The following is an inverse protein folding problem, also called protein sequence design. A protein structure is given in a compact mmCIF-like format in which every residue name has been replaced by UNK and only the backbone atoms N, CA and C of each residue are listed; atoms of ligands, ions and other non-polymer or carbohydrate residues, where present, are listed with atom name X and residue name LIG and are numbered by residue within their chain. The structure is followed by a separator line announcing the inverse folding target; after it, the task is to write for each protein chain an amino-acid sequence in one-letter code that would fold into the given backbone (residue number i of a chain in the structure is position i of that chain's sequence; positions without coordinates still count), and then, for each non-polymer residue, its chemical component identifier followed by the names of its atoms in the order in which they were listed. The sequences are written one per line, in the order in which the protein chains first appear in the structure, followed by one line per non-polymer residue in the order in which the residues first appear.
data_IF_515864269410
#
_entry.id   IF_515864269410
#
_cell.length_a   1.000
_cell.length_b   1.000
_cell.length_c   1.000
_cell.angle_alpha   90.00
_cell.angle_beta   90.00
_cell.angle_gamma   90.00
#
_symmetry.space_group_name_H-M   'P 1'
#
loop_
_entity.id
_entity.type
_entity.pdbx_description
1 polymer ?
#
# COMPACT_ATOMS: atom_id res chain seq x y z
N UNK A 1 0.27 -5.66 -17.92
CA UNK A 1 -0.18 -4.37 -17.00
C UNK A 1 0.82 -3.63 -16.71
N UNK A 2 1.49 -3.89 -15.96
CA UNK A 2 2.92 -3.61 -15.70
C UNK A 2 3.33 -3.85 -13.98
N UNK A 3 3.91 -3.43 -13.22
CA UNK A 3 4.56 -4.13 -12.19
C UNK A 3 3.86 -3.20 -10.81
N UNK A 4 3.81 -4.07 -9.94
CA UNK A 4 2.90 -3.37 -8.50
C UNK A 4 4.43 -4.25 -7.60
N UNK A 5 4.81 -2.62 -6.91
CA UNK A 5 5.24 -2.84 -5.78
C UNK A 5 4.93 -3.20 -4.67
N UNK A 6 4.53 -4.11 -3.94
CA UNK A 6 3.51 -4.31 -2.58
C UNK A 6 4.03 -3.96 -1.28
N UNK A 7 3.71 -3.58 -0.33
CA UNK A 7 3.92 -3.49 1.19
C UNK A 7 2.85 -3.80 1.83
N UNK A 8 2.90 -4.97 2.25
CA UNK A 8 1.85 -5.65 3.43
C UNK A 8 1.70 -4.78 4.61
N UNK A 9 0.98 -4.64 5.67
CA UNK A 9 1.02 -4.57 6.93
C UNK A 9 1.21 -5.43 8.27
N UNK A 10 1.88 -4.46 8.90
CA UNK A 10 2.79 -4.52 10.29
C UNK A 10 2.66 -6.56 10.62
N UNK A 11 1.69 -6.80 10.96
CA UNK A 11 1.32 -8.41 11.67
C UNK A 11 1.89 -9.43 10.66
N UNK A 12 1.48 -9.02 9.14
CA UNK A 12 1.70 -9.74 7.79
C UNK A 12 2.85 -9.32 6.73
N UNK A 13 3.82 -8.59 7.72
CA UNK A 13 4.76 -7.74 6.55
C UNK A 13 6.01 -9.10 6.22
N UNK A 14 6.77 -9.79 7.55
CA UNK A 14 7.52 -10.24 7.58
C UNK A 14 7.54 -11.80 6.01
N UNK A 15 6.40 -11.82 5.76
CA UNK A 15 5.81 -12.91 5.09
C UNK A 15 4.88 -12.83 3.91
N UNK A 16 4.83 -11.90 3.03
CA UNK A 16 3.68 -11.02 2.37
C UNK A 16 3.42 -12.25 1.09
N UNK A 17 4.40 -12.77 0.46
CA UNK A 17 4.02 -14.10 -0.34
C UNK A 17 2.81 -15.46 0.32
N UNK A 18 3.50 -15.26 1.17
CA UNK A 18 2.26 -16.28 1.81
C UNK A 18 0.74 -15.50 2.41
N UNK A 19 1.07 -14.43 3.21
CA UNK A 19 0.17 -13.51 4.13
C UNK A 19 -0.98 -13.22 3.26
N UNK A 20 -0.75 -12.35 1.73
CA UNK A 20 -1.18 -11.80 1.00
C UNK A 20 -1.52 -12.92 -0.46
N UNK A 21 -1.05 -13.72 -0.65
CA UNK A 21 -1.03 -14.85 -1.39
C UNK A 21 -2.23 -14.40 -2.64
N UNK A 22 -3.49 -14.74 -1.72
CA UNK A 22 -4.64 -14.71 -3.25
C UNK A 22 -4.58 -13.55 -3.86
N UNK A 23 -4.50 -12.54 -3.03
CA UNK A 23 -4.47 -11.32 -3.78
C UNK A 23 -3.57 -11.18 -4.38
N UNK A 24 -2.10 -11.49 -4.39
CA UNK A 24 -1.27 -11.09 -5.36
C UNK A 24 -1.54 -11.97 -6.23
N UNK A 25 -1.60 -13.49 -6.40
CA UNK A 25 -1.96 -14.07 -7.45
C UNK A 25 -2.99 -13.44 -8.33
N UNK A 26 -4.57 -13.31 -7.71
CA UNK A 26 -5.55 -12.70 -8.54
C UNK A 26 -4.92 -11.41 -9.64
N UNK A 27 -3.94 -10.21 -8.87
CA UNK A 27 -3.55 -10.07 -9.48
C UNK A 27 -2.13 -9.97 -10.52
N UNK A 28 -1.67 -11.02 -10.55
CA UNK A 28 -1.12 -11.84 -11.42
C UNK A 28 -1.76 -12.81 -12.97
N UNK A 29 -2.70 -13.21 -12.16
CA UNK A 29 -3.55 -13.52 -13.59
C UNK A 29 -4.29 -12.40 -14.32
N UNK A 30 -4.19 -11.25 -14.24
CA UNK A 30 -4.94 -9.89 -14.77
C UNK A 30 -3.91 -9.41 -15.43
N UNK A 31 -2.32 -10.23 -15.44
CA UNK A 31 -1.20 -9.55 -16.29
C UNK A 31 -0.51 -8.73 -15.66
N UNK A 32 -0.07 -8.73 -14.13
CA UNK A 32 0.83 -7.55 -13.35
C UNK A 32 1.78 -8.36 -13.45
N UNK A 33 2.78 -8.16 -13.09
CA UNK A 33 4.14 -8.68 -12.21
C UNK A 33 4.01 -8.13 -10.95
N UNK A 34 4.23 -8.88 -9.75
CA UNK A 34 4.13 -8.41 -8.31
C UNK A 34 5.08 -8.60 -7.73
N UNK A 35 6.28 -7.27 -6.82
CA UNK A 35 6.90 -7.78 -6.08
C UNK A 35 6.81 -7.43 -5.03
N UNK A 36 6.70 -8.17 -3.62
CA UNK A 36 6.64 -7.93 -2.35
C UNK A 36 7.31 -7.94 -1.99
N UNK A 37 7.62 -6.65 -0.58
CA UNK A 37 8.82 -6.08 -0.08
C UNK A 37 8.86 -7.11 1.38
N UNK A 38 9.45 -7.80 1.83
CA UNK A 38 9.34 -8.51 3.27
C UNK A 38 10.01 -7.68 4.46
N UNK A 39 9.42 -7.24 5.52
CA UNK A 39 10.06 -6.54 6.66
C UNK A 39 9.72 -6.98 7.77
N UNK A 40 10.40 -6.57 8.91
CA UNK A 40 9.88 -6.35 10.52
C UNK A 40 9.61 -4.77 10.68
N UNK A 41 7.99 -4.82 11.36
CA UNK A 41 8.08 -3.57 12.04
C UNK A 41 8.44 -2.86 12.81
N UNK A 42 9.12 -1.59 12.60
CA UNK A 42 9.76 -1.09 14.06
C UNK A 42 9.47 0.15 14.02
N UNK A 43 10.00 0.77 14.92
CA UNK A 43 9.86 2.22 15.19
C UNK A 43 9.71 3.36 14.23
N UNK A 44 10.89 3.33 13.17
CA UNK A 44 11.24 4.00 12.18
C UNK A 44 11.01 3.70 11.20
N UNK A 45 9.51 4.42 10.81
CA UNK A 45 9.00 3.90 9.64
C UNK A 45 9.78 5.37 8.12
N UNK A 46 10.27 5.87 8.52
CA UNK A 46 11.05 6.75 7.42
C UNK A 46 11.88 5.78 7.31
N UNK A 47 13.13 4.83 8.19
CA UNK A 47 13.68 4.60 7.81
C UNK A 47 13.56 3.29 6.70
N UNK A 48 12.60 2.38 7.13
CA UNK A 48 12.07 1.37 6.78
C UNK A 48 11.48 1.57 5.53
N UNK A 49 10.61 3.06 5.11
CA UNK A 49 10.21 3.68 3.74
C UNK A 49 11.48 3.66 2.66
N UNK A 50 12.87 3.76 2.91
CA UNK A 50 13.64 4.61 2.54
C UNK A 50 13.95 2.68 2.07
N UNK A 51 14.27 1.57 3.06
CA UNK A 51 15.05 0.55 2.76
C UNK A 51 13.67 -0.20 1.62
N UNK A 52 12.64 -0.07 2.11
CA UNK A 52 11.33 -0.25 1.06
C UNK A 52 11.97 0.42 -0.52
N UNK A 53 12.07 1.51 -0.93
CA UNK A 53 12.20 2.04 -2.24
C UNK A 53 14.09 1.30 -2.33
N UNK A 54 14.77 1.46 -1.94
CA UNK A 54 16.16 0.95 -2.22
C UNK A 54 16.08 -0.59 -2.34
N UNK A 55 15.18 -1.92 -1.85
CA UNK A 55 15.36 -2.85 -2.34
C UNK A 55 14.36 -2.80 -4.01
N UNK A 56 13.04 -2.16 -3.65
CA UNK A 56 12.24 -2.01 -5.04
C UNK A 56 13.44 -1.75 -6.10
N UNK A 57 14.08 -1.03 -5.73
CA UNK A 57 14.74 0.05 -6.93
C UNK A 57 16.10 -1.38 -7.21
N UNK A 58 16.98 -1.66 -6.44
CA UNK A 58 17.66 -2.62 -6.55
C UNK A 58 17.18 -3.79 -7.54
N UNK A 59 15.99 -4.04 -7.31
CA UNK A 59 15.33 -5.44 -8.34
C UNK A 59 14.83 -5.22 -9.71
N UNK A 60 14.46 -3.81 -9.77
CA UNK A 60 14.20 -3.22 -10.94
C UNK A 60 15.56 -3.26 -11.93
N UNK A 61 16.43 -2.64 -11.32
CA UNK A 61 17.98 -2.70 -11.77
C UNK A 61 18.51 -4.17 -12.33
N UNK A 62 18.50 -4.96 -11.57
CA UNK A 62 18.50 -6.45 -11.51
C UNK A 62 18.03 -7.29 -12.50
N UNK A 63 16.73 -6.99 -13.06
CA UNK A 63 15.95 -7.37 -13.78
C UNK A 63 16.02 -6.65 -15.34
N UNK A 64 16.21 -5.76 -15.59
CA UNK A 64 17.15 -4.89 -16.27
C UNK A 64 18.38 -5.39 -17.02
N UNK A 65 19.05 -5.89 -16.40
CA UNK A 65 20.64 -6.37 -16.05
C UNK A 65 20.20 -7.70 -17.07
N UNK A 66 19.06 -8.18 -16.70
CA UNK A 66 18.95 -9.65 -17.22
C UNK A 66 18.37 -9.68 -18.08
N UNK A 67 17.53 -8.59 -18.92
CA UNK A 67 17.00 -8.67 -20.22
C UNK A 67 17.24 -8.26 -21.14
N UNK A 68 18.34 -7.29 -20.67
CA UNK A 68 19.13 -6.42 -21.48
C UNK A 68 18.45 -5.39 -21.77
N UNK A 69 16.96 -4.81 -21.47
CA UNK A 69 16.33 -3.48 -21.51
C UNK A 69 16.53 -2.62 -20.24
N UNK A 70 17.32 -1.72 -20.47
CA UNK A 70 17.90 -0.59 -19.53
C UNK A 70 16.53 0.63 -19.25
N UNK A 71 15.48 0.36 -19.27
CA UNK A 71 14.26 0.96 -19.19
C UNK A 71 12.81 -0.16 -19.26
N UNK A 72 12.29 0.09 -17.93
CA UNK A 72 11.48 -0.60 -17.75
C UNK A 72 10.58 -0.03 -19.68
N UNK A 73 9.88 -1.69 -20.21
CA UNK A 73 9.16 -1.17 -21.52
C UNK A 73 8.51 -0.06 -21.82
N UNK A 74 8.80 0.79 -22.94
CA UNK A 74 7.66 1.95 -23.09
C UNK A 74 6.46 1.71 -22.68
N UNK A 75 5.80 2.37 -21.22
CA UNK A 75 4.49 2.07 -21.76
C UNK A 75 4.24 1.09 -19.98
N UNK A 76 5.36 0.39 -19.33
CA UNK A 76 5.37 -0.30 -18.12
C UNK A 76 5.42 0.63 -17.26
N UNK A 77 4.32 0.55 -16.47
CA UNK A 77 3.58 1.56 -15.26
C UNK A 77 4.44 0.81 -13.57
N UNK A 78 4.84 1.92 -13.02
CA UNK A 78 4.48 0.99 -11.71
C UNK A 78 3.88 1.05 -10.86
N UNK A 79 2.72 0.71 -9.97
CA UNK A 79 1.78 1.03 -9.66
C UNK A 79 2.21 0.48 -8.22
N UNK A 80 2.48 1.55 -7.45
CA UNK A 80 2.71 0.78 -5.46
C UNK A 80 1.12 1.11 -5.27
N UNK A 81 1.05 0.03 -4.26
CA UNK A 81 0.02 -1.07 -3.64
C UNK A 81 0.77 -1.44 -2.45
N UNK A 82 -0.12 -0.57 -1.36
CA UNK A 82 -0.52 -0.79 0.05
C UNK A 82 -1.32 -1.15 0.51
N UNK A 83 -0.99 -2.21 1.79
CA UNK A 83 -1.59 -2.12 2.93
C UNK A 83 -1.67 -1.57 4.15
N UNK A 84 -2.49 -0.98 5.07
CA UNK A 84 -2.17 -0.41 6.37
C UNK A 84 -1.03 -0.31 6.85
N UNK A 85 -0.09 -0.34 7.55
CA UNK A 85 0.98 0.39 7.66
C UNK A 85 2.38 0.65 6.21
N UNK A 86 1.72 -0.35 5.37
CA UNK A 86 2.90 -0.71 4.12
C UNK A 86 2.04 0.61 2.79
N UNK A 87 0.62 1.06 3.39
CA UNK A 87 0.38 2.52 2.78
C UNK A 87 1.50 3.47 2.90
N UNK A 88 1.55 4.04 4.42
CA UNK A 88 2.43 4.70 4.92
C UNK A 88 3.78 4.82 4.49
N UNK A 89 4.18 3.45 4.51
CA UNK A 89 5.70 3.64 3.96
C UNK A 89 5.88 3.90 2.24
N UNK A 90 4.85 3.78 1.41
CA UNK A 90 4.80 4.19 -0.03
C UNK A 90 4.92 5.95 -0.11
N UNK A 91 4.12 6.57 0.85
CA UNK A 91 3.72 7.51 1.25
C UNK A 91 5.04 8.60 1.17
N UNK A 92 5.83 7.52 2.66
CA UNK A 92 6.96 8.23 2.67
C UNK A 92 8.01 7.76 1.55
N UNK A 93 7.85 7.44 0.63
CA UNK A 93 8.99 6.89 -0.22
C UNK A 93 9.91 7.70 -0.67
N UNK A 94 11.68 7.76 -0.13
CA UNK A 94 11.96 9.07 -0.52
C UNK A 94 12.21 9.91 -1.99
N UNK A 95 11.44 9.44 -2.64
CA UNK A 95 11.13 9.94 -4.38
C UNK A 95 10.08 10.80 -4.38
N UNK A 96 8.62 10.67 -3.01
CA UNK A 96 7.74 11.57 -3.00
C UNK A 96 6.82 10.48 -3.88
N UNK A 97 6.75 9.51 -4.06
CA UNK A 97 5.95 9.16 -5.11
C UNK A 97 5.90 9.33 -7.07
N UNK A 98 6.72 10.34 -7.43
CA UNK A 98 7.04 10.96 -8.17
C UNK A 98 7.04 9.34 -9.39
N UNK A 99 7.76 8.47 -9.35
CA UNK A 99 8.67 7.57 -9.93
C UNK A 99 7.33 6.11 -9.82
N UNK A 100 6.02 6.27 -9.67
CA UNK A 100 5.32 5.74 -9.86
C UNK A 100 4.28 6.10 -10.28
N UNK A 101 3.28 5.24 -11.21
CA UNK A 101 2.10 5.59 -12.08
C UNK A 101 0.96 6.05 -10.99
N UNK A 102 0.85 5.08 -10.03
CA UNK A 102 -0.39 5.78 -9.35
C UNK A 102 -0.07 5.19 -7.90
N UNK A 103 -0.78 5.30 -6.84
CA UNK A 103 -0.48 4.72 -5.55
C UNK A 103 -2.21 4.20 -5.30
N UNK A 104 -2.36 2.48 -4.68
CA UNK A 104 -3.57 1.52 -4.31
C UNK A 104 -3.36 1.78 -2.75
N UNK A 105 -3.68 2.65 -1.91
CA UNK A 105 -3.78 2.08 -0.21
C UNK A 105 -4.96 1.47 0.33
N UNK A 106 -4.75 0.62 0.67
CA UNK A 106 -5.83 -0.44 1.24
C UNK A 106 -5.59 -0.33 2.81
N UNK A 107 -6.93 0.03 3.04
CA UNK A 107 -6.77 0.17 5.11
C UNK A 107 -6.39 1.27 5.49
N UNK A 108 -5.94 1.84 4.95
CA UNK A 108 -4.64 3.12 5.28
C UNK A 108 -4.50 3.22 7.06
N UNK A 109 -3.62 2.85 7.28
CA UNK A 109 -3.39 3.01 9.20
C UNK A 109 -2.13 4.17 9.12
N UNK A 110 -2.11 4.74 10.03
CA UNK A 110 -1.08 5.75 10.95
C UNK A 110 -1.54 6.32 12.52
N UNK A 111 -1.93 5.18 13.10
CA UNK A 111 -1.84 5.65 14.34
C UNK A 111 -0.38 5.96 15.21
N UNK A 112 -0.67 6.15 16.37
CA UNK A 112 0.37 6.36 17.44
C UNK A 112 1.03 5.10 17.81
N UNK A 113 2.06 5.21 18.72
CA UNK A 113 2.78 3.75 18.65
C UNK A 113 1.72 3.48 19.57
N UNK A 114 1.65 4.29 20.78
CA UNK A 114 0.22 3.85 21.79
C UNK A 114 -0.36 3.34 21.51
N UNK A 115 -1.13 3.22 20.61
CA UNK A 115 -2.48 2.97 19.83
C UNK A 115 -2.26 1.12 19.10
N UNK A 116 -0.76 1.40 18.57
CA UNK A 116 -0.68 0.22 17.68
C UNK A 116 -0.13 -0.85 18.35
N UNK A 117 0.99 -0.98 19.44
CA UNK A 117 0.92 -1.95 20.39
C UNK A 117 0.89 -1.64 21.76
N UNK A 118 -0.22 -2.83 21.82
CA UNK A 118 -0.76 -2.93 23.27
C UNK A 118 -0.29 -2.48 24.70
N UNK A 119 1.39 -3.31 24.32
CA UNK A 119 1.83 -2.90 25.89
C UNK A 119 2.78 -2.02 25.82
N UNK A 120 3.16 -0.92 24.66
CA UNK A 120 3.53 0.34 24.92
C UNK A 120 2.54 1.41 25.74
N UNK A 121 1.18 1.65 25.96
CA UNK A 121 0.30 1.87 26.91
C UNK A 121 0.91 1.70 28.50
N UNK A 122 0.83 0.19 28.46
CA UNK A 122 1.28 0.36 29.83
C UNK A 122 2.48 0.37 30.41
N UNK A 123 3.59 0.41 29.69
CA UNK A 123 4.69 0.51 29.93
C UNK A 123 5.27 2.26 30.18
N UNK A 124 4.62 2.89 29.33
CA UNK A 124 4.50 4.30 29.21
C UNK A 124 3.85 4.71 30.43
N UNK A 125 2.60 4.37 31.02
CA UNK A 125 2.23 4.48 32.40
C UNK A 125 3.17 4.25 33.70
N UNK A 126 3.72 2.89 33.36
CA UNK A 126 4.55 2.43 34.45
C UNK A 126 6.66 3.23 34.78
N UNK A 127 6.84 3.31 32.95
CA UNK A 127 8.18 3.96 33.54
C UNK A 127 8.11 5.54 32.92
N UNK A 128 7.22 5.87 32.32
CA UNK A 128 7.21 7.64 32.08
C UNK A 128 7.85 6.99 30.03
N UNK A 129 7.95 6.29 29.96
CA UNK A 129 8.38 6.31 28.65
C UNK A 129 7.75 6.26 27.52
N UNK A 130 7.45 7.84 26.52
CA UNK A 130 6.70 7.78 25.29
C UNK A 130 7.42 7.79 24.24
N UNK A 131 7.02 6.24 23.43
CA UNK A 131 8.14 6.30 22.19
C UNK A 131 6.80 6.18 21.03
N UNK A 132 7.33 6.86 20.56
CA UNK A 132 6.18 7.22 19.07
C UNK A 132 7.18 6.83 17.60
N UNK A 133 6.42 6.66 16.92
CA UNK A 133 6.92 6.33 15.64
C UNK A 133 7.53 7.60 14.56
N UNK A 134 8.60 7.35 14.39
CA UNK A 134 8.83 8.30 13.45
C UNK A 134 8.47 8.09 11.54
N UNK A 135 8.33 8.75 11.28
CA UNK A 135 7.29 9.89 11.31
C UNK A 135 6.19 10.03 12.47
N UNK A 136 6.08 10.72 13.48
CA UNK A 136 4.57 10.50 14.16
C UNK A 136 3.13 10.88 13.15
N UNK A 137 2.15 10.44 13.65
CA UNK A 137 0.79 10.66 12.95
C UNK A 137 0.81 11.68 11.76
N UNK A 138 0.95 12.79 12.90
CA UNK A 138 0.80 14.50 12.36
C UNK A 138 1.59 14.35 11.39
N UNK A 139 3.07 14.76 11.64
CA UNK A 139 4.08 14.57 11.11
C UNK A 139 4.08 13.77 9.46
N UNK A 140 3.44 12.42 9.46
CA UNK A 140 3.57 11.84 8.27
C UNK A 140 2.19 12.34 7.88
N UNK A 141 1.15 13.33 7.91
CA UNK A 141 0.19 13.90 7.40
C UNK A 141 0.51 15.30 6.37
N UNK A 142 1.78 15.52 7.09
CA UNK A 142 2.52 17.22 6.87
C UNK A 142 2.98 16.79 6.12
N UNK A 143 4.30 16.04 5.74
CA UNK A 143 4.97 15.42 4.59
C UNK A 143 4.03 14.66 3.57
N UNK A 144 2.74 13.98 4.02
CA UNK A 144 2.08 13.64 2.21
C UNK A 144 1.73 15.45 2.07
N UNK A 145 0.94 16.12 2.69
CA UNK A 145 0.46 17.62 2.15
C UNK A 145 1.63 18.66 1.22
N UNK A 146 2.97 18.14 1.98
CA UNK A 146 3.79 18.99 1.64
C UNK A 146 4.82 18.87 0.44
N UNK A 147 4.91 17.49 0.62
CA UNK A 147 6.04 16.35 0.07
C UNK A 147 5.80 15.91 -1.35
N UNK A 148 4.51 14.77 -1.06
CA UNK A 148 4.23 14.16 -1.57
C UNK A 148 4.14 14.39 -3.26
N UNK A 149 4.03 14.03 -4.17
CA UNK A 149 3.96 14.25 -5.77
C UNK A 149 3.15 12.94 -6.45
N UNK A 150 2.85 12.14 -5.87
CA UNK A 150 1.76 11.74 -6.94
C UNK A 150 0.61 12.12 -6.84
N UNK A 151 0.04 12.88 -7.81
CA UNK A 151 -1.21 12.91 -7.98
C UNK A 151 -2.92 11.95 -7.93
N UNK A 152 -2.02 11.07 -8.48
CA UNK A 152 -3.01 9.79 -9.14
C UNK A 152 -3.16 8.85 -7.55
N UNK A 153 -4.17 8.84 -6.56
CA UNK A 153 -4.26 7.65 -5.40
C UNK A 153 -5.93 7.82 -5.36
N UNK A 154 -5.54 5.62 -5.30
CA UNK A 154 -6.56 4.93 -5.02
C UNK A 154 -6.67 4.45 -3.73
N UNK A 155 -7.55 5.12 -2.76
CA UNK A 155 -7.87 4.85 -1.15
C UNK A 155 -9.27 4.15 -1.46
N UNK A 156 -8.63 2.68 -0.59
CA UNK A 156 -9.80 1.95 -0.63
C UNK A 156 -9.59 1.43 0.81
N UNK A 157 -11.50 1.99 1.54
CA UNK A 157 -11.31 1.50 2.98
C UNK A 157 -12.76 0.53 2.99
N UNK A 158 -12.90 -0.13 3.94
CA UNK A 158 -13.66 -1.53 4.26
C UNK A 158 -15.09 -0.81 5.17
N UNK A 159 -15.78 -1.45 5.11
CA UNK A 159 -17.07 -1.00 6.13
C UNK A 159 -17.07 -0.94 7.16
N UNK A 160 -16.62 -2.70 7.81
CA UNK A 160 -16.05 -3.18 9.05
C UNK A 160 -14.76 -2.82 9.19
N UNK A 161 -14.19 -1.45 8.76
CA UNK A 161 -12.65 -1.56 9.37
C UNK A 161 -12.63 -0.49 10.13
N UNK A 162 -12.91 -0.53 11.45
CA UNK A 162 -12.63 0.62 11.83
C UNK A 162 -11.19 1.08 12.84
N UNK A 163 -10.13 0.50 12.18
CA UNK A 163 -8.58 0.85 11.51
C UNK A 163 -8.44 1.57 10.85
N UNK A 164 -9.28 2.23 9.53
CA UNK A 164 -9.03 3.09 8.38
C UNK A 164 -8.68 4.47 8.81
N UNK A 165 -8.33 4.89 8.34
CA UNK A 165 -8.03 6.44 8.47
C UNK A 165 -7.87 6.69 7.00
N UNK A 166 -8.21 6.09 5.90
CA UNK A 166 -8.34 6.83 4.33
C UNK A 166 -8.63 8.52 4.12
N UNK A 167 -10.20 8.58 5.16
CA UNK A 167 -10.38 10.01 4.88
C UNK A 167 -9.38 11.30 5.41
N UNK A 168 -8.67 10.90 6.13
CA UNK A 168 -7.46 11.67 7.06
C UNK A 168 -6.32 11.73 5.77
N UNK A 169 -6.24 10.59 5.73
CA UNK A 169 -5.43 10.80 4.33
C UNK A 169 -5.57 11.49 3.14
N UNK A 170 -7.11 11.50 2.70
CA UNK A 170 -7.23 12.26 1.95
C UNK A 170 -7.64 13.75 2.10
N UNK A 171 -7.76 13.77 3.04
CA UNK A 171 -7.99 15.15 3.20
C UNK A 171 -6.14 16.04 3.07
N UNK A 172 -5.78 15.39 3.58
CA UNK A 172 -4.06 15.75 3.01
C UNK A 172 -3.71 15.82 1.68
N UNK A 173 -4.14 14.25 0.80
CA UNK A 173 -3.94 14.72 -0.55
C UNK A 173 -4.22 15.62 -0.93
N UNK A 174 -5.64 16.32 -0.69
CA UNK A 174 -6.57 17.45 -1.46
C UNK A 174 -5.79 18.68 -1.34
N UNK A 175 -4.96 18.81 -0.13
CA UNK A 175 -4.24 20.25 -0.27
C UNK A 175 -3.13 20.18 -1.13
N UNK A 176 -3.55 19.34 -2.06
CA UNK A 176 -1.43 19.67 -3.11
C UNK A 176 -2.47 20.23 -4.11
N UNK A 177 -1.80 20.99 -4.95
CA UNK A 177 -1.98 21.82 -6.51
C UNK A 177 -2.38 20.29 -7.28
N UNK A 178 -3.21 19.64 -7.84
CA UNK A 178 -3.65 18.86 -8.94
C UNK A 178 -3.93 17.66 -8.40
N UNK A 179 -3.85 17.06 -7.27
CA UNK A 179 -4.34 16.08 -6.86
C UNK A 179 -5.98 15.48 -7.63
N UNK A 180 -5.65 14.20 -7.90
CA UNK A 180 -6.67 13.18 -8.52
C UNK A 180 -6.99 12.24 -7.60
N UNK A 181 -6.94 12.34 -6.45
CA UNK A 181 -7.30 11.21 -5.59
C UNK A 181 -8.35 10.89 -4.86
N UNK A 182 -8.97 9.78 -5.03
CA UNK A 182 -10.14 8.85 -4.81
C UNK A 182 -10.64 8.30 -3.94
N UNK A 183 -11.49 7.89 -3.21
CA UNK A 183 -11.60 7.70 -2.09
C UNK A 183 -12.82 6.36 -2.31
N UNK A 184 -13.00 5.41 -2.15
CA UNK A 184 -13.92 4.07 -2.29
C UNK A 184 -13.93 3.24 -1.08
N UNK A 185 -15.16 3.08 -0.93
CA UNK A 185 -15.59 2.15 0.01
C UNK A 185 -16.33 0.64 -0.44
N UNK A 186 -15.47 -0.65 -0.19
CA UNK A 186 -15.88 -2.13 -0.57
C UNK A 186 -16.55 -2.93 1.18
N UNK A 187 -16.90 -3.66 1.02
CA UNK A 187 -17.63 -4.26 1.70
C UNK A 187 -16.30 -4.87 2.02
N UNK A 188 -16.13 -5.40 3.52
CA UNK A 188 -14.89 -5.93 4.24
C UNK A 188 -14.73 -5.57 5.23
N UNK A 189 -13.41 -6.11 6.28
CA UNK A 189 -12.86 -5.49 7.42
C UNK A 189 -11.37 -5.66 7.03
N UNK A 190 -10.57 -4.98 7.88
CA UNK A 190 -9.36 -4.64 7.99
C UNK A 190 -8.48 -5.84 7.29
N UNK A 191 -8.56 -6.89 7.31
CA UNK A 191 -8.06 -8.24 7.16
C UNK A 191 -8.67 -8.52 5.76
N UNK A 192 -9.43 -7.88 4.93
CA UNK A 192 -9.79 -8.20 3.63
C UNK A 192 -9.08 -8.58 2.69
N UNK A 193 -7.53 -7.88 2.72
CA UNK A 193 -6.59 -7.85 1.34
C UNK A 193 -6.07 -9.21 1.86
N UNK A 194 -5.94 -9.73 3.34
CA UNK A 194 -4.60 -10.76 3.41
C UNK A 194 -5.64 -12.46 3.17
N UNK A 195 -4.87 -12.83 2.91
CA UNK A 195 -5.37 -14.48 2.58
C UNK A 195 -4.83 -15.31 3.58
N UNK A 196 -4.31 -15.27 4.43
CA UNK A 196 -4.03 -15.88 5.77
C UNK A 196 -4.39 -15.39 7.23
N UNK A 197 -5.39 -15.39 7.62
CA UNK A 197 -5.81 -15.41 8.92
C UNK A 197 -4.85 -15.80 9.86
N UNK A 198 -4.98 -15.45 10.67
CA UNK A 198 -4.03 -16.24 12.10
C UNK A 198 -4.74 -17.34 12.40
N UNK A 199 -5.80 -17.44 11.97
CA UNK A 199 -6.53 -18.45 12.10
C UNK A 199 -6.54 -20.15 11.42
N UNK A 200 -5.78 -20.12 11.04
CA UNK A 200 -5.45 -21.32 9.73
C UNK A 200 -4.84 -22.60 10.71
N UNK A 201 -4.46 -21.92 11.62
CA UNK A 201 -3.80 -22.94 12.46
C UNK A 201 -4.52 -23.52 13.57
N UNK A 202 -6.13 -23.01 13.75
CA UNK A 202 -7.18 -23.69 14.42
C UNK A 202 -7.97 -24.64 13.95
N UNK A 203 -8.25 -23.78 12.30
CA UNK A 203 -9.75 -24.32 12.10
C UNK A 203 -9.44 -24.80 9.90
N UNK A 204 -9.25 -26.17 10.26
CA UNK A 204 -7.89 -26.65 8.64
C UNK A 204 -8.86 -26.34 7.62
N UNK A 205 -10.55 -26.60 7.63
CA UNK A 205 -11.12 -26.15 6.62
C UNK A 205 -11.23 -25.07 6.06
N UNK A 206 -11.23 -23.84 6.44
CA UNK A 206 -11.33 -22.55 5.41
C UNK A 206 -10.92 -21.99 4.89
N UNK A 207 -9.88 -22.66 4.08
CA UNK A 207 -8.94 -22.31 3.21
C UNK A 207 -9.66 -22.29 2.27
N UNK A 208 -10.70 -23.05 1.08
CA UNK A 208 -11.64 -22.86 0.15
C UNK A 208 -12.72 -22.21 -0.01
N UNK A 209 -13.52 -21.22 0.74
CA UNK A 209 -14.35 -20.80 0.66
C UNK A 209 -14.33 -20.05 -0.43
N UNK A 210 -15.52 -20.43 -1.48
CA UNK A 210 -15.82 -19.81 -3.03
C UNK A 210 -16.28 -18.41 -3.04
N UNK A 211 -16.79 -17.92 -1.65
CA UNK A 211 -16.75 -16.41 -1.71
C UNK A 211 -15.78 -15.85 -1.45
N UNK A 212 -14.65 -15.93 -0.84
CA UNK A 212 -13.94 -15.21 -0.16
C UNK A 212 -12.53 -15.35 -1.09
N UNK A 213 -12.25 -16.21 -1.95
CA UNK A 213 -11.81 -16.12 -3.56
C UNK A 213 -12.60 -15.04 -4.57
N UNK A 214 -13.80 -15.01 -4.95
CA UNK A 214 -14.08 -14.17 -5.36
C UNK A 214 -14.01 -12.51 -4.49
N UNK A 215 -13.79 -12.49 -3.69
CA UNK A 215 -13.32 -11.40 -2.93
C UNK A 215 -11.91 -10.37 -3.30
N UNK A 216 -10.98 -11.48 -3.66
CA UNK A 216 -9.49 -11.20 -4.18
C UNK A 216 -10.05 -10.84 -5.33
N UNK A 217 -10.80 -11.58 -6.08
CA UNK A 217 -10.64 -11.29 -7.33
C UNK A 217 -11.44 -9.73 -7.92
N UNK A 218 -12.51 -9.48 -7.20
CA UNK A 218 -13.35 -8.14 -6.74
C UNK A 218 -12.60 -6.59 -6.60
N UNK A 219 -11.53 -7.26 -5.67
CA UNK A 219 -10.72 -6.38 -5.17
C UNK A 219 -9.45 -6.15 -6.16
N UNK A 220 -8.94 -7.34 -6.81
CA UNK A 220 -8.19 -7.21 -8.23
C UNK A 220 -8.78 -6.22 -9.07
N UNK A 221 -9.80 -7.04 -9.41
CA UNK A 221 -10.85 -5.96 -10.76
C UNK A 221 -11.04 -4.59 -10.68
N UNK A 222 -11.14 -4.36 -9.35
CA UNK A 222 -11.43 -2.57 -8.41
C UNK A 222 -10.15 -2.19 -8.75
N UNK A 223 -8.57 -2.72 -8.46
CA UNK A 223 -7.24 -2.15 -8.82
C UNK A 223 -7.05 -2.19 -9.90
N UNK A 224 -7.13 -3.15 -10.71
CA UNK A 224 -6.86 -2.91 -12.50
C UNK A 224 -7.69 -2.16 -13.01
N UNK A 225 -8.77 -2.16 -12.99
CA UNK A 225 -10.02 -1.21 -13.67
C UNK A 225 -9.91 0.06 -13.50
N UNK A 226 -9.40 0.41 -12.14
CA UNK A 226 -8.99 1.81 -11.72
C UNK A 226 -7.91 2.43 -12.40
N UNK A 227 -6.93 1.49 -12.07
CA UNK A 227 -5.74 1.96 -13.01
C UNK A 227 -5.70 2.15 -14.31
N UNK A 228 -6.47 1.22 -14.96
CA UNK A 228 -6.38 1.70 -16.69
C UNK A 228 -7.41 2.51 -16.80
N UNK A 229 -8.50 3.30 -16.38
CA UNK A 229 -9.47 3.95 -16.81
C UNK A 229 -8.24 5.03 -16.96
N UNK A 230 -7.58 5.21 -16.43
CA UNK A 230 -6.99 6.52 -16.07
C UNK A 230 -5.60 6.61 -17.55
N UNK A 231 -5.26 5.52 -18.14
CA UNK A 231 -4.56 5.83 -19.20
C UNK A 231 -5.74 6.04 -20.40
N UNK A 232 -6.60 6.42 -20.61
CA UNK A 232 -7.71 6.90 -21.50
C UNK A 232 -8.35 8.66 -21.52
N UNK A 233 -7.60 9.12 -20.97
CA UNK A 233 -7.87 10.60 -20.51
C UNK A 233 -7.03 10.94 -22.04
N UNK A 234 -7.53 11.76 -23.70
CA UNK A 234 -6.69 11.96 -24.34
C UNK A 234 -6.28 13.34 -23.98
N UNK A 235 -4.90 13.33 -24.12
CA UNK A 235 -4.23 14.85 -23.97
C UNK A 235 -5.05 16.30 -24.95
N UNK A 236 -5.75 16.88 -24.00
CA UNK A 236 -6.09 17.96 -24.74
C UNK A 236 -5.20 18.25 -26.11
N UNK A 237 -6.06 17.82 -27.02
CA UNK A 237 -5.58 18.71 -28.11
C UNK A 237 -5.34 20.14 -28.02
N UNK A 238 -4.34 20.70 -28.38
CA UNK A 238 -4.11 21.87 -28.61
C UNK A 238 -4.90 22.28 -29.64
N UNK A 239 -5.59 23.86 -29.50
CA UNK A 239 -6.00 24.25 -30.17
C UNK A 239 -4.81 25.49 -30.67
N UNK A 240 -4.88 25.55 -32.39
CA UNK A 240 -3.89 26.23 -32.90
C UNK A 240 -4.53 28.05 -32.54
#
# INVERSE_FOLDING_TARGET
MGLIEFIGGSYLAATPQLSYRRLLEALGLQGWSVRAWSYVPGFDHQSQANEAWRAFRADREATTRETGDFELPPGERVLRLGHSLGCKLHLLAPDGGRRSAALVALSFNNFSAERSVPLLAEMGQQFGFRSEFSPSPQETLQLVSSGYRQSRNLLVRFRRDDLDQSPRLLDALRQRAGDASELIELPGDHLTPASAGLRRNLLGEWADDPSRQRRFERLADTISGWTLRASTTPGSAGNS
#
